data_IF_536540726172
#
_entry.id   IF_536540726172
#
_cell.length_a   1.000
_cell.length_b   1.000
_cell.length_c   1.000
_cell.angle_alpha   90.00
_cell.angle_beta   90.00
_cell.angle_gamma   90.00
#
_symmetry.space_group_name_H-M   'P 1'
#
loop_
_entity.id
_entity.type
_entity.pdbx_description
1 polymer ?
#
# COMPACT_ATOMS: atom_id res chain seq x y z
N UNK A 1 -26.73 3.81 4.77
CA UNK A 1 -25.04 4.44 4.63
C UNK A 1 -24.64 4.52 3.35
N UNK A 2 -24.57 5.37 2.57
CA UNK A 2 -23.91 5.68 1.44
C UNK A 2 -21.95 5.10 2.11
N UNK A 3 -21.49 4.05 1.49
CA UNK A 3 -19.99 3.60 1.81
C UNK A 3 -19.59 4.80 0.35
N UNK A 4 -18.01 5.24 1.10
CA UNK A 4 -17.90 6.46 -0.48
C UNK A 4 -16.82 5.42 -1.36
N UNK A 5 -17.24 4.90 -2.40
CA UNK A 5 -16.40 4.05 -3.13
C UNK A 5 -14.87 3.82 -3.36
N UNK A 6 -14.15 5.36 -3.31
CA UNK A 6 -12.97 5.57 -2.51
C UNK A 6 -12.35 5.09 -1.73
N UNK A 7 -13.30 4.91 -0.39
CA UNK A 7 -12.34 4.69 0.69
C UNK A 7 -12.40 2.94 0.54
N UNK A 8 -13.58 2.14 0.40
CA UNK A 8 -13.42 0.82 -0.33
C UNK A 8 -12.06 0.60 -1.29
N UNK A 9 -12.03 1.24 -1.79
CA UNK A 9 -10.74 1.17 -2.92
C UNK A 9 -9.49 1.08 -1.85
N UNK A 10 -9.35 2.29 -1.08
CA UNK A 10 -8.42 2.19 -0.23
C UNK A 10 -7.71 1.48 0.93
N UNK A 11 -9.25 0.96 1.69
CA UNK A 11 -9.10 -0.13 2.53
C UNK A 11 -8.94 -1.50 1.35
N UNK A 12 -9.28 -1.64 0.34
CA UNK A 12 -8.71 -3.20 -0.31
C UNK A 12 -7.05 -2.57 -0.57
N UNK A 13 -6.69 -1.16 -0.83
CA UNK A 13 -5.20 -1.21 -1.03
C UNK A 13 -4.59 -1.41 0.05
N UNK A 14 -5.01 -1.03 1.35
CA UNK A 14 -4.40 -1.19 2.53
C UNK A 14 -4.42 -3.19 2.85
N UNK A 15 -5.54 -3.67 2.61
CA UNK A 15 -5.32 -5.23 2.85
C UNK A 15 -4.28 -5.51 2.00
N UNK A 16 -3.63 -5.07 0.54
CA UNK A 16 -3.01 -5.86 -0.25
C UNK A 16 -1.56 -5.93 0.03
N UNK A 17 -1.43 -4.13 0.92
CA UNK A 17 -0.12 -4.13 1.30
C UNK A 17 0.03 -4.86 2.37
N UNK A 18 -0.61 -5.24 3.51
CA UNK A 18 -0.42 -6.09 4.81
C UNK A 18 -0.05 -7.78 3.87
N UNK A 19 -1.15 -7.86 2.81
CA UNK A 19 -0.63 -9.61 2.51
C UNK A 19 0.62 -9.53 1.75
N UNK A 20 0.84 -8.62 1.03
CA UNK A 20 2.67 -8.22 0.77
C UNK A 20 3.38 -8.64 1.71
N UNK A 21 2.89 -7.81 2.75
CA UNK A 21 3.67 -7.92 4.23
C UNK A 21 4.25 -9.31 4.47
N UNK A 22 3.27 -10.11 4.48
CA UNK A 22 2.99 -11.31 5.16
C UNK A 22 3.61 -12.69 3.76
N UNK A 23 3.10 -12.00 3.08
CA UNK A 23 4.50 -12.64 1.77
C UNK A 23 5.71 -12.61 1.79
N UNK A 24 6.40 -11.31 2.02
CA UNK A 24 7.78 -10.92 2.30
C UNK A 24 8.29 -12.06 3.70
N UNK A 25 7.41 -12.05 4.67
CA UNK A 25 8.04 -12.87 5.60
C UNK A 25 8.17 -13.99 6.21
N UNK A 26 6.80 -14.64 5.16
CA UNK A 26 7.00 -16.11 4.81
C UNK A 26 7.72 -16.46 3.97
N UNK A 27 7.75 -17.87 3.74
CA UNK A 27 8.74 -18.59 2.13
C UNK A 27 7.82 -18.16 1.17
N UNK A 28 6.92 -16.95 0.56
CA UNK A 28 6.08 -16.39 -0.17
C UNK A 28 7.11 -16.73 -1.61
N UNK A 29 6.17 -17.04 -2.39
CA UNK A 29 6.39 -17.61 -4.38
C UNK A 29 6.82 -16.20 -4.44
N UNK A 30 7.71 -15.65 -5.15
CA UNK A 30 8.34 -14.86 -5.82
C UNK A 30 7.24 -13.85 -6.93
N UNK A 31 6.45 -15.08 -7.80
CA UNK A 31 5.58 -14.64 -8.09
C UNK A 31 4.32 -14.40 -7.63
N UNK A 32 3.82 -14.28 -6.10
CA UNK A 32 3.20 -13.76 -6.00
C UNK A 32 3.14 -12.48 -5.42
N UNK A 33 4.62 -12.59 -4.60
CA UNK A 33 4.81 -11.21 -4.18
C UNK A 33 4.89 -9.66 -5.88
N UNK A 34 5.32 -10.80 -6.55
CA UNK A 34 5.12 -9.61 -7.86
C UNK A 34 3.76 -9.21 -8.23
N UNK A 35 2.84 -10.41 -8.00
CA UNK A 35 1.58 -10.04 -8.72
C UNK A 35 0.78 -8.88 -7.56
N UNK A 36 1.05 -8.78 -6.42
CA UNK A 36 0.80 -8.09 -5.33
C UNK A 36 1.26 -6.69 -5.39
N UNK A 37 2.35 -6.56 -5.37
CA UNK A 37 3.00 -5.39 -6.39
C UNK A 37 2.18 -4.59 -6.93
N UNK A 38 2.39 -5.41 -8.62
CA UNK A 38 1.40 -4.95 -9.66
C UNK A 38 0.17 -4.04 -9.45
N UNK A 39 -0.35 -4.89 -8.41
CA UNK A 39 -1.80 -4.72 -7.68
C UNK A 39 -2.13 -3.19 -7.02
N UNK A 40 -1.03 -3.63 -6.10
CA UNK A 40 -0.54 -2.29 -5.26
C UNK A 40 -0.36 -1.11 -6.07
N UNK A 41 0.52 -1.44 -7.10
CA UNK A 41 0.98 0.08 -8.16
C UNK A 41 -0.38 0.35 -8.68
N UNK A 42 -1.25 -0.17 -9.90
CA UNK A 42 -2.37 0.43 -10.10
C UNK A 42 -3.55 1.18 -9.46
N UNK A 43 -3.92 0.49 -8.00
CA UNK A 43 -4.60 0.72 -7.33
C UNK A 43 -4.09 2.61 -6.65
N UNK A 44 -2.74 2.89 -6.21
CA UNK A 44 -2.02 3.48 -5.56
C UNK A 44 -2.45 4.79 -6.97
N UNK A 45 -2.03 4.61 -8.07
CA UNK A 45 -1.73 5.37 -9.34
C UNK A 45 -3.27 5.89 -9.59
N UNK A 46 -4.29 4.95 -10.05
CA UNK A 46 -5.72 5.04 -9.75
C UNK A 46 -5.96 6.16 -8.90
N UNK A 47 -5.93 6.00 -7.41
CA UNK A 47 -6.04 6.91 -6.57
C UNK A 47 -5.84 8.27 -6.61
N UNK A 48 -4.62 8.06 -7.25
CA UNK A 48 -3.30 9.59 -7.10
C UNK A 48 -4.51 10.13 -8.88
N UNK A 49 -4.23 9.47 -9.58
CA UNK A 49 -5.29 9.84 -10.99
C UNK A 49 -6.35 10.70 -11.03
N UNK A 50 -7.73 10.03 -9.41
CA UNK A 50 -8.50 10.46 -9.90
C UNK A 50 -9.49 11.42 -8.34
N UNK A 51 -8.03 11.47 -7.07
CA UNK A 51 -8.35 11.56 -6.61
C UNK A 51 -7.08 12.38 -6.16
N UNK A 52 -6.25 13.83 -6.95
CA UNK A 52 -4.77 13.98 -6.34
C UNK A 52 -5.69 15.53 -5.40
N UNK A 53 -4.59 15.69 -4.48
CA UNK A 53 -4.26 17.04 -3.78
C UNK A 53 -3.88 16.05 -2.59
N UNK A 54 -3.81 17.48 -1.21
CA UNK A 54 -3.24 17.18 -0.05
C UNK A 54 -4.89 17.03 0.54
N UNK A 55 -4.80 15.91 1.68
CA UNK A 55 -5.45 15.24 2.31
C UNK A 55 -6.89 14.17 1.42
N UNK A 56 -6.43 13.98 0.63
CA UNK A 56 -7.40 13.34 -0.54
C UNK A 56 -6.97 11.49 -0.57
N UNK A 57 -7.65 10.88 -1.28
CA UNK A 57 -7.27 9.61 -1.26
C UNK A 57 -5.73 9.09 -2.44
N UNK A 58 -5.46 10.09 -3.22
CA UNK A 58 -4.13 10.04 -4.08
C UNK A 58 -2.73 10.17 -2.61
N UNK A 59 -2.84 11.06 -1.98
CA UNK A 59 -1.78 11.29 -1.09
C UNK A 59 -1.93 9.96 -0.15
N UNK A 60 -3.60 10.15 0.51
CA UNK A 60 -3.01 8.82 1.49
C UNK A 60 -2.71 7.34 1.00
N UNK A 61 -3.06 7.45 -0.60
CA UNK A 61 -2.33 6.01 -0.93
C UNK A 61 -0.57 5.88 -1.24
N UNK A 62 -0.63 7.27 -1.72
CA UNK A 62 0.61 7.23 -2.00
C UNK A 62 1.43 7.88 -0.38
N UNK A 63 1.20 7.69 0.84
CA UNK A 63 1.92 7.22 1.55
C UNK A 63 1.88 5.78 2.14
N UNK A 64 0.81 5.49 1.96
CA UNK A 64 0.74 3.90 2.47
C UNK A 64 1.32 3.18 1.95
N UNK A 65 1.53 3.44 0.40
CA UNK A 65 2.76 2.28 -0.59
C UNK A 65 3.87 2.73 -0.48
N UNK A 66 4.42 3.66 0.15
CA UNK A 66 6.16 4.32 0.38
C UNK A 66 6.71 3.32 1.01
N UNK A 67 6.34 2.09 1.76
CA UNK A 67 7.23 1.42 2.59
C UNK A 67 7.65 0.02 1.15
N UNK A 68 6.41 -0.11 0.57
CA UNK A 68 6.50 -0.81 -0.92
C UNK A 68 7.28 -0.82 -2.01
N UNK A 69 6.98 0.75 -2.55
CA UNK A 69 8.43 1.21 -3.14
C UNK A 69 9.30 1.40 -2.98
N UNK A 70 9.61 1.98 -1.96
CA UNK A 70 11.27 2.23 -1.96
C UNK A 70 11.98 0.80 -0.77
N UNK A 71 10.84 -0.03 -0.62
CA UNK A 71 11.60 -1.47 0.31
C UNK A 71 12.14 -1.06 1.17
N UNK A 72 12.54 0.18 1.59
CA UNK A 72 13.14 0.85 2.97
C UNK A 72 12.06 1.29 4.38
N UNK A 73 11.87 -0.05 5.39
CA UNK A 73 11.16 0.36 6.13
C UNK A 73 11.56 0.68 7.42
N UNK A 74 11.57 1.87 7.93
CA UNK A 74 12.96 2.70 8.94
C UNK A 74 11.97 1.86 10.18
N UNK A 75 12.82 0.83 10.50
CA UNK A 75 12.66 0.64 12.39
C UNK A 75 13.40 1.56 13.35
N UNK A 76 12.40 2.37 13.33
CA UNK A 76 12.74 3.34 14.48
C UNK A 76 13.04 2.85 15.90
N UNK A 77 12.54 1.76 16.19
CA UNK A 77 12.58 1.22 17.73
C UNK A 77 13.88 0.49 17.98
N UNK A 78 14.62 0.44 16.94
CA UNK A 78 16.64 -0.28 17.26
C UNK A 78 17.58 0.34 18.14
N UNK A 79 16.91 1.91 18.49
CA UNK A 79 17.71 2.83 19.07
C UNK A 79 17.23 3.44 20.22
N UNK A 80 16.92 2.77 21.28
CA UNK A 80 16.91 3.37 23.00
C UNK A 80 17.79 1.82 23.65
N UNK A 81 19.17 2.51 24.10
CA UNK A 81 19.94 1.64 24.52
C UNK A 81 19.32 1.48 25.87
#
# INVERSE_FOLDING_TARGET
MSYNREEEVFEYLTLLVKELEKARTGNGHENYTAFLHGQIHGLAMSLRLLYPGPDNWGEKAALLVRPVITEHRCNCDEHDG
#
